data_IF_118282222983
#
_entry.id   IF_118282222983
#
_cell.length_a   1.000
_cell.length_b   1.000
_cell.length_c   1.000
_cell.angle_alpha   90.00
_cell.angle_beta   90.00
_cell.angle_gamma   90.00
#
_symmetry.space_group_name_H-M   'P 1'
#
loop_
_entity.id
_entity.type
_entity.pdbx_description
1 polymer ?
#
# COMPACT_ATOMS: atom_id res chain seq x y z
N UNK A 1 51.88 -71.80 -11.64
CA UNK A 1 51.95 -70.88 -11.00
C UNK A 1 52.93 -69.43 -11.02
N UNK A 2 52.41 -68.49 -10.95
CA UNK A 2 52.27 -66.91 -11.21
C UNK A 2 52.08 -66.02 -10.54
N UNK A 3 51.90 -65.37 -8.82
CA UNK A 3 51.24 -64.20 -8.40
C UNK A 3 51.64 -63.47 -9.50
N UNK A 4 50.42 -62.00 -9.22
CA UNK A 4 50.78 -60.89 -9.34
C UNK A 4 49.35 -60.07 -8.52
N UNK A 5 49.45 -59.08 -7.62
CA UNK A 5 49.05 -58.45 -7.15
C UNK A 5 47.31 -57.39 -7.12
N UNK A 6 47.27 -57.28 -5.96
CA UNK A 6 46.04 -56.73 -5.10
C UNK A 6 45.99 -55.86 -5.53
N UNK A 7 44.95 -54.98 -5.62
CA UNK A 7 44.59 -53.22 -5.88
C UNK A 7 43.58 -53.03 -4.50
N UNK A 8 44.23 -52.59 -3.80
CA UNK A 8 42.76 -52.45 -2.48
C UNK A 8 42.30 -50.73 -3.41
N UNK A 9 41.27 -50.64 -3.96
CA UNK A 9 40.46 -49.48 -4.10
C UNK A 9 39.05 -49.16 -2.64
N UNK A 10 39.71 -48.09 -2.01
CA UNK A 10 39.21 -47.61 -0.82
C UNK A 10 37.64 -47.00 -1.48
N UNK A 11 36.42 -47.65 -1.34
CA UNK A 11 35.53 -46.43 -1.36
C UNK A 11 35.13 -45.53 -0.18
N UNK A 12 35.39 -44.58 -0.44
CA UNK A 12 34.66 -43.58 0.63
C UNK A 12 32.84 -43.28 0.52
N UNK A 13 32.71 -42.83 1.65
CA UNK A 13 30.77 -42.34 1.84
C UNK A 13 31.25 -41.14 1.14
N UNK A 14 30.45 -40.68 0.37
CA UNK A 14 29.93 -39.67 0.41
C UNK A 14 29.00 -39.13 1.46
N UNK A 15 29.26 -38.04 2.50
CA UNK A 15 28.63 -37.61 3.08
C UNK A 15 27.57 -36.48 2.58
N UNK A 16 26.25 -37.00 2.39
CA UNK A 16 25.64 -35.89 2.05
C UNK A 16 25.12 -34.79 3.34
N UNK A 17 25.85 -33.86 3.38
CA UNK A 17 25.73 -32.44 3.96
C UNK A 17 24.41 -32.10 3.46
N UNK A 18 23.32 -32.32 4.95
CA UNK A 18 21.75 -32.17 4.86
C UNK A 18 22.30 -30.26 4.86
N UNK A 19 22.21 -29.79 3.28
CA UNK A 19 22.07 -27.78 3.76
C UNK A 19 20.92 -27.78 4.27
N UNK A 20 21.12 -27.30 5.44
CA UNK A 20 19.66 -26.14 6.16
C UNK A 20 19.83 -25.24 5.24
N UNK A 21 18.73 -25.27 4.17
CA UNK A 21 18.35 -24.01 3.73
C UNK A 21 17.81 -23.05 4.86
N UNK A 22 18.85 -21.83 5.13
CA UNK A 22 19.04 -20.90 5.87
C UNK A 22 18.03 -20.36 4.46
N UNK A 23 16.99 -19.72 4.86
CA UNK A 23 16.43 -18.54 4.19
C UNK A 23 16.99 -17.73 4.20
N UNK A 24 18.50 -16.93 3.17
CA UNK A 24 18.57 -15.90 3.09
C UNK A 24 18.19 -15.25 3.95
N UNK A 25 18.20 -14.43 4.79
CA UNK A 25 17.78 -13.23 5.68
C UNK A 25 17.46 -12.07 4.22
N UNK A 26 15.95 -12.29 3.90
CA UNK A 26 15.20 -11.25 2.91
C UNK A 26 16.14 -9.64 2.93
N UNK A 27 16.57 -10.10 1.95
CA UNK A 27 17.51 -8.57 1.59
C UNK A 27 16.79 -7.21 1.97
N UNK A 28 17.07 -6.83 3.65
CA UNK A 28 16.64 -5.60 3.92
C UNK A 28 17.83 -4.56 2.69
N UNK A 29 16.85 -4.31 1.51
CA UNK A 29 17.04 -3.34 0.32
C UNK A 29 16.91 -2.05 1.22
N UNK A 30 16.63 -1.56 1.98
CA UNK A 30 16.62 0.05 2.54
C UNK A 30 15.81 0.77 1.76
N UNK A 31 14.69 0.35 1.47
CA UNK A 31 13.19 1.19 0.75
C UNK A 31 12.50 1.35 2.14
N UNK A 32 13.16 2.86 1.77
CA UNK A 32 11.90 3.50 3.03
C UNK A 32 10.96 4.07 1.81
N UNK A 33 10.02 4.00 2.37
CA UNK A 33 8.94 5.17 1.27
C UNK A 33 7.74 3.44 0.75
N UNK A 34 6.71 3.95 0.12
CA UNK A 34 5.57 3.29 -0.71
C UNK A 34 6.15 2.62 -1.53
N UNK A 35 5.67 1.33 -1.68
CA UNK A 35 6.06 0.17 -2.82
C UNK A 35 4.94 -0.20 -4.00
N UNK A 36 4.73 -0.35 -4.90
CA UNK A 36 3.39 -0.97 -5.77
C UNK A 36 3.20 -2.66 -4.88
N UNK A 37 1.90 -2.87 -4.77
CA UNK A 37 1.50 -4.12 -4.37
C UNK A 37 1.20 -4.71 -5.61
N UNK A 38 0.32 -4.10 -6.35
CA UNK A 38 -0.58 -4.79 -7.56
C UNK A 38 -1.34 -3.28 -8.69
N UNK A 39 -1.70 -3.84 -9.88
CA UNK A 39 -2.49 -3.03 -10.70
C UNK A 39 -3.03 -3.97 -11.20
N UNK A 40 -4.24 -2.83 -11.05
CA UNK A 40 -6.07 -3.35 -11.24
C UNK A 40 -6.31 -2.62 -12.76
N UNK A 41 -6.45 -2.83 -13.97
CA UNK A 41 -6.79 -2.61 -15.11
C UNK A 41 -8.80 -1.92 -14.85
N UNK A 42 -8.57 -0.99 -14.78
CA UNK A 42 -9.97 0.03 -14.55
C UNK A 42 -10.32 0.68 -15.86
N UNK A 43 -10.97 0.61 -17.08
CA UNK A 43 -11.61 0.77 -18.53
C UNK A 43 -9.79 0.89 -19.20
N UNK A 44 -9.55 1.96 -19.10
CA UNK A 44 -8.53 2.80 -19.93
C UNK A 44 -7.49 3.66 -19.01
N UNK A 45 -7.63 3.13 -17.29
CA UNK A 45 -6.81 3.42 -16.21
C UNK A 45 -6.18 1.97 -15.92
N UNK A 46 -5.09 2.36 -15.04
CA UNK A 46 -4.91 1.12 -14.43
C UNK A 46 -5.08 1.73 -12.56
N UNK A 47 -5.35 0.99 -11.58
CA UNK A 47 -5.93 0.99 -10.05
C UNK A 47 -4.34 0.37 -9.31
N UNK A 48 -3.59 1.26 -8.99
CA UNK A 48 -2.33 0.92 -8.19
C UNK A 48 -2.31 1.30 -6.74
N UNK A 49 -2.12 0.03 -6.14
CA UNK A 49 -2.01 -0.30 -4.94
C UNK A 49 -0.68 -0.02 -3.74
N UNK A 50 -0.68 0.66 -2.99
CA UNK A 50 0.95 1.44 -2.73
C UNK A 50 1.16 0.80 -1.26
N UNK A 51 1.82 0.15 -0.84
CA UNK A 51 2.29 -0.67 0.42
C UNK A 51 3.51 0.25 0.72
N UNK A 52 3.26 0.11 2.36
CA UNK A 52 4.59 0.07 3.10
C UNK A 52 5.75 -0.80 2.39
N UNK A 53 7.00 -0.19 2.45
CA UNK A 53 8.02 -1.46 2.24
C UNK A 53 8.54 -1.95 3.61
N UNK A 54 8.78 -3.70 3.39
CA UNK A 54 8.92 -4.35 4.35
C UNK A 54 9.82 -3.91 5.74
N UNK A 55 9.20 -3.69 6.50
CA UNK A 55 10.05 -3.23 8.17
C UNK A 55 9.85 -1.90 8.52
N UNK A 56 8.78 -0.94 8.21
CA UNK A 56 8.47 0.43 8.32
C UNK A 56 6.99 0.72 8.87
N UNK A 57 6.55 -0.69 9.22
CA UNK A 57 4.85 -0.53 9.59
C UNK A 57 4.77 0.15 11.00
N UNK A 58 4.81 1.19 11.46
CA UNK A 58 4.69 1.87 12.23
C UNK A 58 3.27 2.51 12.53
N UNK A 59 2.42 1.38 13.31
CA UNK A 59 1.38 1.71 13.65
C UNK A 59 1.13 2.90 14.56
N UNK A 60 1.07 4.28 13.83
CA UNK A 60 0.52 5.28 14.38
C UNK A 60 0.04 5.40 16.17
N UNK A 61 0.57 5.89 17.56
CA UNK A 61 0.28 5.43 18.44
C UNK A 61 -0.99 6.58 18.74
N UNK A 62 -2.12 6.30 19.49
CA UNK A 62 -3.55 7.37 19.85
C UNK A 62 -2.81 8.46 20.67
N UNK A 63 -2.77 9.59 20.27
CA UNK A 63 -2.84 10.90 21.07
C UNK A 63 -3.54 11.85 20.36
N UNK A 64 -5.26 12.40 21.99
CA UNK A 64 -5.73 13.15 21.77
C UNK A 64 -6.81 13.66 20.62
N UNK A 65 -6.64 12.78 19.33
CA UNK A 65 -8.22 12.67 18.26
C UNK A 65 -9.07 11.66 18.53
N UNK A 66 -8.75 10.70 19.69
CA UNK A 66 -10.62 10.13 19.98
C UNK A 66 -11.36 10.30 19.95
N UNK A 67 -11.26 11.72 20.63
CA UNK A 67 -12.78 12.61 20.44
C UNK A 67 -13.41 13.08 19.17
N UNK A 68 -12.45 13.49 18.37
CA UNK A 68 -12.78 14.09 17.24
C UNK A 68 -13.18 12.92 15.98
N UNK A 69 -12.46 11.29 16.51
CA UNK A 69 -12.39 10.60 15.60
C UNK A 69 -14.26 10.44 14.72
N UNK A 70 -14.09 10.39 13.27
CA UNK A 70 -14.95 10.49 12.70
C UNK A 70 -15.42 12.06 12.10
N UNK A 71 -15.37 13.19 12.58
CA UNK A 71 -15.86 14.22 12.31
C UNK A 71 -15.16 14.45 10.74
N UNK A 72 -13.93 14.23 10.44
CA UNK A 72 -13.53 14.14 8.74
C UNK A 72 -13.51 15.23 8.18
N UNK A 73 -12.77 16.46 9.67
CA UNK A 73 -12.71 17.96 9.02
C UNK A 73 -11.66 17.85 7.80
N UNK A 74 -12.39 18.52 6.83
CA UNK A 74 -11.58 19.00 5.65
C UNK A 74 -10.74 20.30 5.50
N UNK A 75 -9.96 20.11 5.04
CA UNK A 75 -8.86 21.12 4.77
C UNK A 75 -7.86 21.25 3.14
N UNK A 76 -8.59 22.10 2.37
CA UNK A 76 -8.37 21.80 0.31
C UNK A 76 -6.81 22.12 0.62
N UNK A 77 -5.90 21.89 -0.48
CA UNK A 77 -4.91 22.29 -0.75
C UNK A 77 -4.62 22.86 -2.11
N UNK A 78 -3.49 23.73 -2.14
CA UNK A 78 -3.11 24.08 -3.54
C UNK A 78 -2.00 23.20 -4.42
N UNK A 79 -1.42 22.46 -3.46
CA UNK A 79 -0.80 21.69 -4.18
C UNK A 79 -0.92 20.01 -4.70
N UNK A 80 -0.18 19.59 -5.43
CA UNK A 80 -0.51 18.18 -6.04
C UNK A 80 -1.88 18.14 -6.17
N UNK A 81 -1.98 18.65 -7.18
CA UNK A 81 -3.62 19.19 -7.92
C UNK A 81 -4.04 17.61 -8.81
N UNK A 82 -5.15 16.63 -8.56
CA UNK A 82 -5.82 16.60 -9.27
C UNK A 82 -6.76 16.30 -10.00
N UNK A 83 -6.78 15.54 -11.27
CA UNK A 83 -7.91 15.83 -12.12
C UNK A 83 -9.47 15.26 -11.63
N UNK A 84 -10.39 16.36 -11.21
CA UNK A 84 -11.77 16.11 -10.84
C UNK A 84 -12.10 15.03 -11.70
N UNK A 85 -11.92 14.68 -12.80
CA UNK A 85 -12.52 13.48 -13.48
C UNK A 85 -11.64 12.08 -13.30
N UNK A 86 -10.27 12.38 -13.14
CA UNK A 86 -9.39 10.69 -12.29
C UNK A 86 -10.42 10.51 -11.13
N UNK A 87 -10.62 11.87 -10.39
CA UNK A 87 -11.09 11.52 -8.73
C UNK A 87 -12.12 11.26 -8.98
N UNK A 88 -13.06 11.66 -9.70
CA UNK A 88 -14.51 11.09 -10.04
C UNK A 88 -14.31 9.36 -10.20
N UNK A 89 -13.68 8.91 -11.34
CA UNK A 89 -13.98 7.92 -11.77
C UNK A 89 -13.11 6.87 -10.53
N UNK A 90 -11.90 7.62 -9.54
CA UNK A 90 -11.44 6.58 -8.54
C UNK A 90 -12.41 6.44 -7.77
N UNK A 91 -13.26 7.73 -6.65
CA UNK A 91 -14.37 7.16 -6.12
C UNK A 91 -15.10 6.31 -6.40
N UNK A 92 -15.43 6.42 -7.41
CA UNK A 92 -16.79 5.25 -7.72
C UNK A 92 -16.17 4.11 -8.08
N UNK A 93 -14.56 3.81 -8.42
CA UNK A 93 -14.47 2.65 -8.46
C UNK A 93 -13.97 1.83 -7.07
N UNK A 94 -13.62 2.84 -5.81
CA UNK A 94 -13.72 1.86 -4.41
C UNK A 94 -14.74 1.19 -4.24
N UNK A 95 -15.55 0.57 -4.72
CA UNK A 95 -16.81 0.19 -4.27
C UNK A 95 -16.53 -1.19 -4.29
N UNK A 96 -15.33 -1.65 -4.75
CA UNK A 96 -15.32 -3.26 -4.96
C UNK A 96 -16.06 -4.54 -3.95
N UNK A 97 -15.37 -3.68 -2.59
CA UNK A 97 -15.33 -5.21 -2.24
C UNK A 97 -13.90 -5.75 -1.64
N UNK A 98 -13.22 -5.58 -2.57
CA UNK A 98 -11.96 -5.61 -1.76
C UNK A 98 -11.25 -5.17 -0.87
N UNK A 99 -11.00 -6.20 0.02
CA UNK A 99 -10.00 -6.03 1.60
C UNK A 99 -8.62 -5.73 1.10
N UNK A 100 -8.60 -4.22 1.46
CA UNK A 100 -7.18 -3.51 1.61
C UNK A 100 -6.73 -4.67 3.30
N UNK A 101 -5.39 -4.84 2.85
CA UNK A 101 -5.11 -5.08 3.92
C UNK A 101 -4.28 -4.43 5.08
N UNK A 102 -3.44 -4.71 5.88
CA UNK A 102 -2.84 -3.80 6.40
C UNK A 102 -1.88 -2.50 5.90
N UNK A 103 -1.53 -3.12 4.20
CA UNK A 103 -1.07 -1.90 4.02
C UNK A 103 -1.83 -2.44 2.45
N UNK A 104 -2.19 -1.85 1.94
CA UNK A 104 -1.51 -0.51 0.74
C UNK A 104 -1.86 0.87 1.92
N UNK A 105 -1.05 1.66 1.93
CA UNK A 105 -1.50 3.59 2.18
C UNK A 105 -1.40 4.19 1.21
N UNK A 106 -1.72 3.57 -0.07
CA UNK A 106 -2.81 4.80 -1.14
C UNK A 106 -3.30 3.88 -1.55
N UNK A 107 -4.09 4.03 -2.65
CA UNK A 107 -4.54 3.51 -3.45
C UNK A 107 -4.97 4.74 -5.57
N UNK A 108 -4.22 4.86 -6.04
CA UNK A 108 -4.03 5.65 -7.60
C UNK A 108 -4.84 4.80 -8.46
N UNK A 109 -5.65 5.99 -8.69
CA UNK A 109 -6.37 5.62 -10.56
C UNK A 109 -5.53 6.35 -11.40
N UNK A 110 -5.27 5.71 -12.53
CA UNK A 110 -4.64 6.88 -13.53
C UNK A 110 -2.93 6.72 -13.61
N UNK A 111 -2.31 7.02 -14.38
CA UNK A 111 -0.61 7.29 -15.18
C UNK A 111 0.02 8.16 -14.66
N UNK A 112 1.21 7.98 -13.91
CA UNK A 112 2.25 9.07 -14.15
C UNK A 112 1.72 10.42 -13.38
N UNK A 113 1.63 11.20 -14.22
CA UNK A 113 1.67 12.58 -13.66
C UNK A 113 -0.07 13.16 -13.99
N UNK A 114 -1.06 12.16 -14.25
CA UNK A 114 -2.17 12.03 -14.14
C UNK A 114 -3.04 11.50 -13.91
N UNK A 115 -2.85 11.04 -12.21
CA UNK A 115 -3.57 10.32 -11.17
C UNK A 115 -4.04 10.73 -10.79
N UNK A 116 -5.28 10.19 -9.79
CA UNK A 116 -5.64 10.55 -8.52
C UNK A 116 -5.66 9.36 -7.44
N UNK A 117 -5.12 10.48 -5.99
CA UNK A 117 -4.78 8.90 -5.17
C UNK A 117 -5.55 9.53 -4.07
N UNK A 118 -6.06 8.30 -3.55
CA UNK A 118 -6.35 8.11 -1.81
C UNK A 118 -5.29 7.70 -1.14
N UNK A 119 -4.95 8.45 -0.38
CA UNK A 119 -3.99 8.16 0.72
C UNK A 119 -4.23 8.45 2.17
N UNK A 120 -3.41 7.43 2.95
CA UNK A 120 -3.69 7.44 4.07
C UNK A 120 -2.55 7.49 5.30
N UNK A 121 -3.08 8.21 7.12
CA UNK A 121 -1.50 8.11 7.55
C UNK A 121 -2.45 6.63 8.55
N UNK A 122 -1.28 5.91 9.05
CA UNK A 122 -1.09 4.93 9.37
C UNK A 122 -1.67 3.72 9.29
N UNK A 123 -0.98 2.45 9.69
CA UNK A 123 -1.72 1.26 9.61
C UNK A 123 -2.85 1.56 9.90
N UNK A 124 -3.85 0.93 8.97
CA UNK A 124 -5.64 0.25 9.76
C UNK A 124 -6.05 -0.61 9.83
N UNK A 125 -5.22 -1.95 9.66
CA UNK A 125 -6.10 -3.25 9.38
C UNK A 125 -6.47 -3.59 8.09
N UNK A 126 -7.13 -4.53 8.35
CA UNK A 126 -7.59 -5.24 7.02
C UNK A 126 -9.02 -4.10 7.35
N UNK A 127 -9.25 -3.83 5.81
CA UNK A 127 -10.86 -3.13 5.81
C UNK A 127 -10.96 -3.30 4.21
N UNK A 128 -12.11 -3.01 3.98
CA UNK A 128 -13.06 -2.74 3.20
C UNK A 128 -12.41 -1.21 2.10
N UNK A 129 -12.66 -1.79 0.67
CA UNK A 129 -12.16 -0.68 0.02
C UNK A 129 -13.18 0.87 0.32
N UNK A 130 -14.17 0.49 0.68
CA UNK A 130 -15.41 1.32 0.71
C UNK A 130 -15.50 2.48 1.65
N UNK A 131 -14.97 1.64 2.38
CA UNK A 131 -14.27 2.77 3.94
C UNK A 131 -13.87 4.36 3.13
N UNK A 132 -13.38 4.04 2.82
CA UNK A 132 -11.96 5.25 1.90
C UNK A 132 -13.33 6.48 1.15
N UNK A 133 -14.49 5.81 0.72
CA UNK A 133 -14.98 6.73 0.15
C UNK A 133 -15.80 7.87 0.49
N UNK A 134 -16.41 7.79 1.74
CA UNK A 134 -16.99 8.60 2.60
C UNK A 134 -16.14 10.00 2.89
N UNK A 135 -14.64 9.77 3.20
CA UNK A 135 -13.84 11.30 3.62
C UNK A 135 -13.51 11.45 2.18
N UNK A 136 -13.23 10.76 1.04
CA UNK A 136 -12.50 11.16 -0.28
C UNK A 136 -14.36 12.18 -1.12
N UNK A 137 -15.24 11.70 -0.60
CA UNK A 137 -16.58 12.18 -1.31
C UNK A 137 -16.17 13.27 -0.72
N UNK A 138 -16.29 13.89 0.85
CA UNK A 138 -16.11 15.11 1.55
C UNK A 138 -15.17 15.61 0.99
N UNK A 139 -13.90 15.66 1.15
CA UNK A 139 -12.99 15.94 0.37
C UNK A 139 -13.02 16.39 -1.27
N UNK A 140 -13.36 15.91 -2.21
CA UNK A 140 -13.95 16.40 -3.50
C UNK A 140 -14.77 17.44 -3.36
N UNK A 141 -15.93 17.28 -2.95
CA UNK A 141 -17.13 17.90 -3.18
C UNK A 141 -17.15 19.38 -2.43
N UNK A 142 -15.64 19.36 -1.16
CA UNK A 142 -15.41 20.71 -0.83
C UNK A 142 -14.08 21.68 -1.73
N UNK A 143 -13.08 20.74 -2.02
CA UNK A 143 -11.70 21.25 -2.57
C UNK A 143 -11.85 20.89 -3.94
N UNK A 144 -13.01 20.26 -4.79
CA UNK A 144 -12.37 20.17 -6.48
C UNK A 144 -12.99 21.11 -6.75
N UNK A 145 -12.35 21.91 -7.82
CA UNK A 145 -13.35 22.75 -9.02
C UNK A 145 -13.68 22.03 -9.97
N UNK A 146 -14.28 22.64 -11.40
CA UNK A 146 -14.45 21.77 -12.15
C UNK A 146 -13.72 20.86 -12.99
N UNK A 147 -12.41 21.74 -12.71
CA UNK A 147 -10.93 21.03 -13.29
C UNK A 147 -10.37 20.39 -12.38
N UNK A 148 -9.66 20.54 -11.15
CA UNK A 148 -8.90 20.03 -10.33
C UNK A 148 -8.84 20.11 -8.88
N UNK A 149 -8.66 19.57 -8.11
CA UNK A 149 -8.31 20.05 -6.48
C UNK A 149 -7.36 18.80 -6.04
N UNK A 150 -6.91 19.58 -4.53
CA UNK A 150 -6.77 18.70 -3.62
C UNK A 150 -6.98 18.92 -2.31
N UNK A 151 -6.95 17.62 -1.33
CA UNK A 151 -7.23 18.14 0.07
C UNK A 151 -6.94 17.04 0.75
N UNK A 152 -7.18 17.48 2.21
CA UNK A 152 -7.03 16.01 3.28
C UNK A 152 -8.46 16.41 3.97
N UNK A 153 -8.85 15.21 4.79
CA UNK A 153 -9.84 15.25 6.08
C UNK A 153 -9.09 14.70 7.16
N UNK A 154 -8.88 15.24 8.52
CA UNK A 154 -8.47 15.04 9.36
C UNK A 154 -9.66 13.96 10.02
N UNK A 155 -8.93 13.07 11.34
CA UNK A 155 -9.91 12.44 11.91
C UNK A 155 -11.14 11.41 11.12
N UNK A 156 -10.20 11.07 10.54
CA UNK A 156 -11.44 10.09 9.50
C UNK A 156 -11.16 8.60 10.36
N UNK A 157 -12.41 7.86 10.39
CA UNK A 157 -11.93 6.82 11.43
C UNK A 157 -12.26 5.51 10.04
N UNK A 158 -11.09 4.57 10.18
CA UNK A 158 -10.84 3.54 9.41
C UNK A 158 -10.38 2.45 10.36
N UNK A 159 -11.50 1.47 10.29
CA UNK A 159 -11.12 0.35 11.16
C UNK A 159 -10.74 0.53 12.39
N UNK A 160 -11.74 1.21 13.05
CA UNK A 160 -11.78 1.71 14.71
C UNK A 160 -10.66 2.63 14.82
N UNK A 161 -9.37 3.25 13.98
CA UNK A 161 -8.27 3.75 13.64
C UNK A 161 -8.48 5.07 13.27
N UNK A 162 -8.28 6.00 14.10
CA UNK A 162 -8.54 7.65 13.39
C UNK A 162 -7.05 8.02 12.68
N UNK A 163 -7.32 8.83 11.28
CA UNK A 163 -6.14 8.81 10.13
C UNK A 163 -6.48 9.86 9.91
N UNK A 164 -5.46 10.60 8.95
CA UNK A 164 -5.40 11.37 7.88
C UNK A 164 -5.96 11.33 6.60
N UNK A 165 -7.00 11.05 6.01
CA UNK A 165 -7.23 11.20 4.41
C UNK A 165 -7.18 11.88 3.16
N UNK A 166 -6.21 11.64 2.46
CA UNK A 166 -5.79 12.55 1.50
C UNK A 166 -6.68 12.73 0.06
N UNK A 167 -6.97 13.37 -0.60
CA UNK A 167 -7.21 13.11 -2.26
C UNK A 167 -6.29 14.14 -2.79
N UNK A 168 -5.69 13.32 -3.77
CA UNK A 168 -4.93 14.41 -4.83
C UNK A 168 -3.77 13.58 -5.42
N UNK A 169 -3.07 14.01 -6.28
CA UNK A 169 -1.97 13.27 -6.94
C UNK A 169 -0.86 12.71 -7.03
N UNK A 170 -1.00 12.47 -5.77
CA UNK A 170 0.40 11.92 -4.78
C UNK A 170 -0.34 10.74 -4.17
N UNK A 171 0.64 9.81 -4.22
CA UNK A 171 0.25 8.61 -3.02
C UNK A 171 0.53 8.96 -1.52
#
# INVERSE_FOLDING_TARGET
MKFFNLSIAAVLPLAIATGIVHAAPAPDNGVTGLVISHIVPVGEYNMTYWVDAPGTGTVAARTLSARACGTNDVTCSGSHLASTNVCTQLINSLNTGISIGNSPRSICLGQSNNQCCVSWSGGVGTMPESDLVNAAKNIFGTCFSATNGSGLARNVLLNNICVTQCLSNRP
#
